data_IF_086880211787
#
_entry.id   IF_086880211787
#
_cell.length_a   1.000
_cell.length_b   1.000
_cell.length_c   1.000
_cell.angle_alpha   90.00
_cell.angle_beta   90.00
_cell.angle_gamma   90.00
#
_symmetry.space_group_name_H-M   'P 1'
#
loop_
_entity.id
_entity.type
_entity.pdbx_description
1 polymer ?
#
# COMPACT_ATOMS: atom_id res chain seq x y z
N UNK A 1 10.36 -40.23 57.05
CA UNK A 1 10.97 -40.32 55.60
C UNK A 1 11.21 -39.15 54.73
N UNK A 2 11.96 -38.41 55.07
CA UNK A 2 12.29 -37.34 53.69
C UNK A 2 12.65 -37.78 52.80
N UNK A 3 11.71 -37.41 51.66
CA UNK A 3 12.08 -37.73 50.54
C UNK A 3 12.52 -36.45 49.60
N UNK A 4 14.22 -37.11 49.62
CA UNK A 4 15.51 -36.03 49.07
C UNK A 4 14.75 -36.14 47.57
N UNK A 5 14.31 -34.43 46.88
CA UNK A 5 14.30 -33.93 45.97
C UNK A 5 15.19 -34.12 44.96
N UNK A 6 15.07 -34.75 44.10
CA UNK A 6 16.06 -35.05 42.92
C UNK A 6 16.54 -33.54 42.34
N UNK A 7 17.19 -32.71 42.38
CA UNK A 7 17.51 -31.64 41.05
C UNK A 7 17.67 -32.29 40.03
N UNK A 8 17.31 -32.13 39.09
CA UNK A 8 17.38 -32.69 37.73
C UNK A 8 18.87 -31.37 37.33
N UNK A 9 19.50 -31.27 37.16
CA UNK A 9 20.53 -30.59 36.91
C UNK A 9 20.93 -31.13 35.65
N UNK A 10 20.39 -30.84 34.48
CA UNK A 10 20.39 -30.37 33.10
C UNK A 10 21.98 -30.32 33.30
N UNK A 11 22.92 -31.34 32.91
CA UNK A 11 24.40 -31.19 32.31
C UNK A 11 23.86 -30.40 30.89
N UNK A 12 24.47 -29.43 31.00
CA UNK A 12 24.63 -28.45 29.54
C UNK A 12 25.97 -29.11 28.97
N UNK A 13 25.89 -29.70 27.86
CA UNK A 13 27.19 -30.06 27.84
C UNK A 13 28.05 -28.64 26.86
N UNK A 14 28.88 -28.34 27.40
CA UNK A 14 29.24 -26.32 26.85
C UNK A 14 29.11 -26.69 25.54
N UNK A 15 28.99 -27.87 24.30
CA UNK A 15 28.99 -27.35 22.73
C UNK A 15 27.36 -27.24 22.59
N UNK A 16 26.46 -27.87 23.32
CA UNK A 16 25.41 -27.42 23.32
C UNK A 16 25.19 -26.14 23.53
N UNK A 17 25.18 -25.69 24.81
CA UNK A 17 25.22 -24.07 24.96
C UNK A 17 25.69 -23.36 23.97
N UNK A 18 26.78 -23.32 22.96
CA UNK A 18 27.37 -22.99 21.84
C UNK A 18 26.58 -22.93 20.91
N UNK A 19 26.60 -23.92 20.06
CA UNK A 19 25.41 -24.05 19.51
C UNK A 19 24.33 -23.07 19.52
N UNK A 20 23.50 -23.04 20.40
CA UNK A 20 22.42 -22.55 20.49
C UNK A 20 22.99 -21.04 20.60
N UNK A 21 23.79 -20.41 21.27
CA UNK A 21 24.08 -18.65 21.32
C UNK A 21 23.93 -18.65 19.88
N UNK A 22 24.82 -19.39 18.73
CA UNK A 22 25.31 -19.58 17.74
C UNK A 22 24.11 -19.34 16.65
N UNK A 23 22.94 -19.93 16.79
CA UNK A 23 21.78 -19.96 16.06
C UNK A 23 20.99 -18.49 16.46
N UNK A 24 21.23 -18.37 17.98
CA UNK A 24 19.83 -17.43 18.50
C UNK A 24 21.04 -15.53 17.87
N UNK A 25 21.96 -15.92 17.60
CA UNK A 25 22.98 -14.48 16.57
C UNK A 25 22.74 -14.52 15.37
N UNK A 26 23.02 -15.82 14.46
CA UNK A 26 22.45 -15.92 13.39
C UNK A 26 20.80 -15.03 13.13
N UNK A 27 19.87 -15.37 13.80
CA UNK A 27 18.45 -15.44 13.72
C UNK A 27 18.38 -13.80 14.21
N UNK A 28 18.75 -13.29 15.14
CA UNK A 28 18.98 -11.82 15.42
C UNK A 28 19.29 -10.95 14.06
N UNK A 29 20.59 -11.56 13.42
CA UNK A 29 20.98 -10.71 12.36
C UNK A 29 20.08 -10.89 10.93
N UNK A 30 19.26 -12.28 10.98
CA UNK A 30 17.94 -12.12 9.55
C UNK A 30 16.80 -11.30 10.16
N UNK A 31 16.60 -10.91 11.32
CA UNK A 31 15.56 -10.45 12.03
C UNK A 31 15.62 -9.12 11.90
N UNK A 32 17.10 -8.31 11.82
CA UNK A 32 17.69 -7.16 11.73
C UNK A 32 17.77 -6.59 10.39
N UNK A 33 17.90 -7.73 9.84
CA UNK A 33 18.48 -7.23 7.92
C UNK A 33 16.91 -7.15 7.59
N UNK A 34 15.69 -8.03 7.77
CA UNK A 34 13.90 -7.93 7.48
C UNK A 34 13.63 -6.72 8.05
N UNK A 35 13.72 -6.30 9.06
CA UNK A 35 13.36 -5.21 10.21
C UNK A 35 13.96 -3.95 9.19
N UNK A 36 15.16 -3.51 8.39
CA UNK A 36 15.57 -2.57 7.79
C UNK A 36 15.36 -2.60 6.10
N UNK A 37 15.00 -3.78 6.16
CA UNK A 37 14.40 -3.83 4.88
C UNK A 37 12.87 -3.71 4.58
N UNK A 38 12.15 -4.05 5.69
CA UNK A 38 10.91 -4.30 5.53
C UNK A 38 10.63 -2.24 5.69
N UNK A 39 11.37 -1.83 6.65
CA UNK A 39 10.50 -0.54 6.94
C UNK A 39 11.35 0.77 5.59
N UNK A 40 12.36 0.48 4.94
CA UNK A 40 12.88 1.31 4.05
C UNK A 40 11.22 1.05 3.22
N UNK A 41 11.52 -0.56 2.45
CA UNK A 41 10.43 -0.63 1.42
C UNK A 41 8.76 0.02 1.99
N UNK A 42 8.46 0.29 3.52
CA UNK A 42 7.44 0.73 4.18
C UNK A 42 7.18 2.04 4.34
N UNK A 43 8.65 2.80 4.08
CA UNK A 43 8.75 4.26 4.17
C UNK A 43 8.37 4.70 3.08
N UNK A 44 9.08 4.05 1.63
CA UNK A 44 9.06 4.28 0.64
C UNK A 44 7.64 4.35 -0.17
N UNK A 45 6.80 2.94 0.30
CA UNK A 45 5.56 2.70 -0.13
C UNK A 45 4.64 4.12 0.83
N UNK A 46 5.06 4.45 1.87
CA UNK A 46 4.25 5.38 2.81
C UNK A 46 4.54 6.57 1.82
N UNK A 47 5.56 6.99 1.82
CA UNK A 47 5.98 8.31 0.68
C UNK A 47 5.11 8.45 -0.61
N UNK A 48 4.63 7.59 -1.27
CA UNK A 48 4.43 7.70 -2.52
C UNK A 48 2.66 7.48 -2.04
N UNK A 49 2.14 7.09 -0.96
CA UNK A 49 0.80 7.00 -0.81
C UNK A 49 0.68 8.28 -0.14
N UNK A 50 1.12 8.87 0.35
CA UNK A 50 1.04 10.63 1.17
C UNK A 50 1.23 11.61 -0.17
N UNK A 51 2.28 11.15 -1.26
CA UNK A 51 2.32 11.69 -2.51
C UNK A 51 1.07 11.86 -3.30
N UNK A 52 -0.19 10.99 -3.85
CA UNK A 52 -0.45 10.55 -4.03
C UNK A 52 -2.17 10.93 -3.41
N UNK A 53 -2.16 11.10 -2.11
CA UNK A 53 -3.32 11.91 -1.55
C UNK A 53 -3.18 13.21 -1.49
N UNK A 54 -1.99 14.01 -1.54
CA UNK A 54 -1.75 15.47 -2.02
C UNK A 54 -2.02 15.49 -3.13
N UNK A 55 -1.75 14.97 -4.32
CA UNK A 55 -2.33 15.46 -5.49
C UNK A 55 -3.78 14.92 -5.84
N UNK A 56 -4.21 13.61 -5.23
CA UNK A 56 -5.91 13.82 -5.41
C UNK A 56 -6.82 15.18 -4.90
N UNK A 57 -5.69 15.30 -3.14
CA UNK A 57 -6.33 17.22 -2.49
C UNK A 57 -6.58 18.02 -3.76
N UNK A 58 -5.29 18.12 -4.14
CA UNK A 58 -5.26 19.30 -5.07
C UNK A 58 -6.20 19.68 -6.39
N UNK A 59 -6.27 17.98 -7.15
CA UNK A 59 -6.97 17.93 -8.22
C UNK A 59 -8.63 18.46 -7.59
N UNK A 60 -8.94 17.95 -6.35
CA UNK A 60 -10.02 17.95 -5.91
C UNK A 60 -10.39 19.80 -5.51
N UNK A 61 -9.53 20.08 -4.92
CA UNK A 61 -9.86 21.65 -4.35
C UNK A 61 -10.08 22.75 -6.01
N UNK A 62 -9.03 22.35 -7.30
CA UNK A 62 -9.16 22.98 -8.32
C UNK A 62 -10.88 22.49 -8.95
N UNK A 63 -11.14 21.48 -8.90
CA UNK A 63 -12.48 20.56 -9.24
C UNK A 63 -13.49 21.85 -8.32
N UNK A 64 -13.41 21.54 -7.53
CA UNK A 64 -14.25 22.95 -6.43
C UNK A 64 -14.07 24.00 -6.69
N UNK A 65 -13.09 24.34 -7.01
CA UNK A 65 -12.81 26.02 -7.60
C UNK A 65 -13.46 26.21 -9.17
N UNK A 66 -13.07 25.26 -10.01
CA UNK A 66 -14.45 25.55 -11.10
C UNK A 66 -15.58 25.55 -11.02
N UNK A 67 -16.03 24.67 -10.55
CA UNK A 67 -17.80 24.80 -9.99
C UNK A 67 -18.25 26.14 -9.03
N UNK A 68 -17.42 26.35 -8.30
CA UNK A 68 -17.66 27.50 -7.44
C UNK A 68 -17.37 28.53 -8.57
N UNK A 69 -16.52 28.95 -9.59
CA UNK A 69 -15.81 29.74 -10.25
C UNK A 69 -17.41 30.24 -11.67
N UNK A 70 -17.98 28.48 -11.89
CA UNK A 70 -19.02 28.63 -12.60
C UNK A 70 -20.34 28.65 -11.87
N UNK A 71 -20.43 28.88 -10.83
CA UNK A 71 -21.82 28.79 -9.97
C UNK A 71 -22.89 28.02 -10.11
N UNK A 72 -22.29 26.81 -10.28
CA UNK A 72 -22.94 25.47 -10.18
C UNK A 72 -23.67 24.85 -11.18
N UNK A 73 -23.41 25.35 -12.40
CA UNK A 73 -23.93 24.81 -13.41
C UNK A 73 -23.75 23.61 -13.70
N UNK A 74 -24.51 23.24 -14.64
CA UNK A 74 -24.63 21.69 -15.40
C UNK A 74 -23.30 21.73 -16.51
N UNK A 75 -22.41 20.90 -15.66
CA UNK A 75 -20.90 21.03 -16.62
C UNK A 75 -20.17 19.55 -16.35
N UNK A 76 -19.32 19.17 -17.04
CA UNK A 76 -18.89 17.67 -16.86
C UNK A 76 -17.46 18.12 -17.30
N UNK A 77 -16.25 18.04 -16.83
CA UNK A 77 -14.73 18.51 -16.91
C UNK A 77 -13.70 17.72 -16.45
N UNK A 78 -13.01 17.19 -16.30
CA UNK A 78 -11.83 16.64 -15.59
C UNK A 78 -10.58 17.55 -14.98
N UNK A 79 -10.01 16.57 -14.03
CA UNK A 79 -8.94 17.33 -13.54
C UNK A 79 -7.85 16.30 -13.21
N UNK A 80 -6.50 16.63 -14.03
CA UNK A 80 -5.73 15.90 -14.01
C UNK A 80 -4.89 15.79 -12.43
N UNK A 81 -4.78 14.69 -11.74
CA UNK A 81 -4.00 14.11 -10.85
C UNK A 81 -2.76 14.19 -10.95
N UNK A 82 -2.86 13.39 -11.79
CA UNK A 82 -0.81 12.92 -12.15
C UNK A 82 -1.06 12.48 -13.40
N UNK A 83 0.08 11.67 -14.33
CA UNK A 83 0.74 11.11 -15.25
C UNK A 83 -0.41 10.25 -15.87
N UNK A 84 -1.29 9.59 -14.94
CA UNK A 84 -1.97 7.85 -15.01
C UNK A 84 -2.97 8.55 -14.77
N UNK A 85 -3.74 8.96 -14.10
CA UNK A 85 -5.07 9.52 -13.29
C UNK A 85 -5.64 10.76 -12.80
N UNK A 86 -6.93 10.83 -13.42
CA UNK A 86 -7.88 12.06 -13.68
C UNK A 86 -9.05 11.78 -12.53
N UNK A 87 -9.45 13.26 -12.23
CA UNK A 87 -10.39 13.11 -11.31
C UNK A 87 -11.63 13.87 -12.70
N UNK A 88 -12.77 12.87 -12.68
CA UNK A 88 -13.93 13.19 -13.57
C UNK A 88 -14.99 13.44 -12.87
N UNK A 89 -15.59 14.86 -13.19
CA UNK A 89 -16.59 15.53 -12.34
C UNK A 89 -17.62 15.84 -13.01
N UNK A 90 -18.91 15.29 -13.15
CA UNK A 90 -19.91 15.92 -13.42
C UNK A 90 -20.52 16.66 -12.22
N UNK A 91 -21.61 17.50 -12.64
CA UNK A 91 -22.61 18.53 -12.36
C UNK A 91 -23.44 18.87 -12.58
N UNK A 92 -24.90 18.56 -12.67
CA UNK A 92 -25.99 18.66 -12.82
C UNK A 92 -26.93 19.46 -11.39
N UNK A 93 -27.78 19.78 -12.09
CA UNK A 93 -28.86 20.61 -11.53
C UNK A 93 -28.52 21.39 -9.78
N UNK A 94 -27.51 21.78 -9.78
CA UNK A 94 -26.85 22.25 -8.36
C UNK A 94 -26.17 21.09 -7.62
N UNK A 95 -26.18 19.62 -8.24
CA UNK A 95 -25.41 18.74 -7.41
C UNK A 95 -24.37 18.30 -7.89
N UNK A 96 -23.27 17.83 -7.45
CA UNK A 96 -22.49 16.51 -7.99
C UNK A 96 -22.85 15.29 -8.40
N UNK A 97 -23.23 15.24 -9.67
CA UNK A 97 -23.60 13.55 -9.93
C UNK A 97 -22.75 12.85 -9.90
N UNK A 98 -21.15 13.20 -10.60
CA UNK A 98 -19.97 12.16 -10.44
C UNK A 98 -19.44 12.74 -9.77
N UNK A 99 -18.36 11.65 -8.96
CA UNK A 99 -16.91 12.37 -8.44
C UNK A 99 -16.76 10.66 -8.68
N UNK A 100 -15.25 10.68 -9.60
CA UNK A 100 -15.06 9.35 -9.66
C UNK A 100 -13.36 9.82 -10.70
N UNK A 101 -11.96 9.15 -9.28
CA UNK A 101 -10.90 8.84 -10.10
C UNK A 101 -10.48 8.39 -11.43
N UNK A 102 -10.76 8.49 -12.65
CA UNK A 102 -9.96 7.69 -13.84
C UNK A 102 -8.98 7.59 -13.81
N UNK A 103 -8.55 5.92 -14.32
CA UNK A 103 -7.15 5.48 -14.57
C UNK A 103 -7.12 5.90 -16.80
N UNK A 104 -6.08 6.73 -16.93
CA UNK A 104 -5.49 7.06 -17.89
C UNK A 104 -4.86 6.23 -18.85
N UNK A 105 -3.84 5.52 -18.03
CA UNK A 105 -3.14 4.67 -18.59
C UNK A 105 -3.84 3.17 -19.14
N UNK A 106 -3.33 3.22 -20.31
CA UNK A 106 -3.71 2.30 -21.19
C UNK A 106 -3.02 0.56 -20.78
N UNK A 107 -3.50 0.12 -20.29
CA UNK A 107 -3.39 -1.39 -19.55
C UNK A 107 -3.02 -2.14 -20.88
N UNK A 108 -2.43 -2.17 -21.90
CA UNK A 108 -1.74 -3.37 -22.79
C UNK A 108 -1.86 -3.97 -22.30
N UNK A 109 -2.26 -5.02 -21.83
CA UNK A 109 -1.84 -6.68 -21.73
C UNK A 109 -1.25 -7.28 -22.83
N UNK A 110 0.24 -7.11 -22.87
CA UNK A 110 0.78 -8.89 -23.59
C UNK A 110 0.41 -9.50 -23.23
N UNK A 111 -1.09 -10.18 -23.64
CA UNK A 111 -1.88 -11.14 -23.62
C UNK A 111 -1.94 -11.39 -25.17
N UNK A 112 -1.13 -12.66 -25.22
CA UNK A 112 -1.01 -13.11 -26.39
C UNK A 112 -2.03 -14.19 -26.34
N UNK A 113 -2.57 -14.30 -25.33
CA UNK A 113 -3.85 -15.29 -25.40
C UNK A 113 -5.25 -14.90 -25.67
N UNK A 114 -6.05 -15.67 -26.25
CA UNK A 114 -6.93 -15.73 -26.84
C UNK A 114 -8.11 -14.76 -25.87
N UNK A 115 -8.88 -13.80 -26.49
CA UNK A 115 -10.40 -13.56 -25.67
C UNK A 115 -11.11 -14.64 -25.78
N UNK A 116 -11.54 -15.49 -24.43
CA UNK A 116 -12.59 -16.47 -24.61
C UNK A 116 -14.00 -15.74 -24.42
N UNK A 117 -14.44 -15.48 -25.58
CA UNK A 117 -15.98 -15.15 -26.06
C UNK A 117 -16.91 -16.02 -25.32
N UNK A 118 -17.60 -16.35 -24.06
CA UNK A 118 -18.52 -17.11 -23.67
C UNK A 118 -20.03 -16.38 -24.31
N UNK A 119 -20.27 -17.15 -25.37
CA UNK A 119 -21.31 -17.26 -26.24
C UNK A 119 -22.66 -17.60 -25.39
N UNK A 120 -23.31 -16.91 -24.95
CA UNK A 120 -24.43 -17.24 -24.13
C UNK A 120 -25.39 -18.09 -24.07
#
# INVERSE_FOLDING_TARGET
MERKKRENRTIINIGTALMVVILIGMAFAVIAALSISSSHHDYELTKKMAERTQDYYAASNQAYEKIAESNWKNQEFTVDINENQVLSVKVSDGEIETWQVENTGDWDAQSSQPVLILEE
#
